data_IF_997135770051
#
_entry.id   IF_997135770051
#
_cell.length_a   1.000
_cell.length_b   1.000
_cell.length_c   1.000
_cell.angle_alpha   90.00
_cell.angle_beta   90.00
_cell.angle_gamma   90.00
#
_symmetry.space_group_name_H-M   'P 1'
#
loop_
_entity.id
_entity.type
_entity.pdbx_description
1 polymer ?
#
# COMPACT_ATOMS: atom_id res chain seq x y z
N UNK A 1 -14.93 -16.05 -26.97
CA UNK A 1 -15.34 -17.07 -25.47
C UNK A 1 -14.07 -17.13 -25.43
N UNK A 2 -13.56 -15.97 -24.10
CA UNK A 2 -12.69 -16.47 -23.24
C UNK A 2 -12.36 -17.51 -22.79
N UNK A 3 -11.87 -18.81 -22.50
CA UNK A 3 -11.74 -19.39 -21.99
C UNK A 3 -10.91 -18.99 -20.61
N UNK A 4 -12.06 -19.69 -19.11
CA UNK A 4 -11.76 -19.05 -17.87
C UNK A 4 -11.21 -20.68 -17.67
N UNK A 5 -9.85 -19.99 -17.07
CA UNK A 5 -8.18 -20.72 -16.83
C UNK A 5 -8.52 -21.13 -15.55
N UNK A 6 -8.92 -22.73 -15.38
CA UNK A 6 -8.82 -23.16 -14.34
C UNK A 6 -7.95 -23.23 -13.40
N UNK A 7 -7.39 -22.63 -12.61
CA UNK A 7 -6.16 -22.70 -11.35
C UNK A 7 -6.42 -24.15 -10.01
N UNK A 8 -5.37 -24.45 -10.32
CA UNK A 8 -5.12 -26.28 -9.66
C UNK A 8 -4.82 -24.96 -8.10
N UNK A 9 -5.06 -25.80 -6.73
CA UNK A 9 -4.48 -25.17 -5.61
C UNK A 9 -3.23 -24.54 -5.75
N UNK A 10 -2.35 -25.64 -6.73
CA UNK A 10 -0.99 -25.67 -7.02
C UNK A 10 -0.44 -23.96 -7.40
N UNK A 11 -0.96 -24.12 -8.53
CA UNK A 11 -1.28 -22.85 -9.41
C UNK A 11 -1.77 -21.42 -8.88
N UNK A 12 -2.66 -21.91 -7.57
CA UNK A 12 -2.99 -20.36 -6.26
C UNK A 12 -2.16 -20.01 -5.61
N UNK A 13 -1.11 -21.08 -4.60
CA UNK A 13 0.02 -20.91 -4.17
C UNK A 13 1.38 -19.89 -4.99
N UNK A 14 1.42 -20.44 -6.36
CA UNK A 14 2.50 -20.51 -6.87
C UNK A 14 2.24 -18.59 -7.27
N UNK A 15 0.61 -18.01 -7.47
CA UNK A 15 0.27 -16.88 -7.77
C UNK A 15 0.42 -16.34 -6.76
N UNK A 16 0.34 -16.61 -5.86
CA UNK A 16 0.23 -15.69 -4.20
C UNK A 16 1.82 -15.77 -4.03
N UNK A 17 2.84 -16.77 -4.39
CA UNK A 17 4.19 -16.63 -4.42
C UNK A 17 4.83 -15.41 -5.18
N UNK A 18 4.05 -15.65 -6.34
CA UNK A 18 4.50 -14.51 -7.75
C UNK A 18 4.76 -12.98 -7.00
N UNK A 19 3.44 -12.88 -6.29
CA UNK A 19 3.11 -11.54 -6.17
C UNK A 19 3.69 -11.39 -4.82
N UNK A 20 3.94 -12.18 -4.04
CA UNK A 20 5.09 -12.06 -2.67
C UNK A 20 6.01 -11.20 -2.90
N UNK A 21 6.93 -12.37 -4.13
CA UNK A 21 8.05 -11.99 -4.33
C UNK A 21 8.18 -10.83 -5.10
N UNK A 22 6.89 -10.04 -5.90
CA UNK A 22 6.97 -8.72 -6.82
C UNK A 22 6.59 -7.90 -5.94
N UNK A 23 6.06 -8.14 -4.77
CA UNK A 23 5.86 -6.79 -3.75
C UNK A 23 7.19 -6.34 -2.75
N UNK A 24 7.94 -7.39 -2.64
CA UNK A 24 9.05 -7.61 -1.40
C UNK A 24 11.06 -7.39 -2.29
N UNK A 25 10.45 -7.71 -3.72
CA UNK A 25 12.17 -8.29 -4.37
C UNK A 25 12.13 -6.31 -4.69
N UNK A 26 13.41 -5.58 -5.06
CA UNK A 26 13.79 -4.86 -5.36
C UNK A 26 13.36 -4.44 -6.98
N UNK A 27 12.64 -3.75 -7.29
CA UNK A 27 12.66 -3.07 -9.04
C UNK A 27 11.45 -4.28 -9.70
N UNK A 28 11.05 -5.87 -8.76
CA UNK A 28 10.29 -6.35 -9.43
C UNK A 28 8.53 -5.55 -9.79
N UNK A 29 8.25 -4.66 -9.07
CA UNK A 29 6.48 -3.90 -9.35
C UNK A 29 7.05 -3.33 -11.16
N UNK A 30 6.27 -3.93 -11.79
CA UNK A 30 6.07 -3.14 -12.70
C UNK A 30 4.80 -1.89 -12.65
N UNK A 31 4.95 -0.75 -12.72
CA UNK A 31 4.13 0.02 -12.60
C UNK A 31 3.23 0.31 -13.94
N UNK A 32 2.17 0.22 -13.80
CA UNK A 32 0.77 0.14 -15.32
C UNK A 32 0.57 1.50 -15.78
N UNK A 33 0.67 2.46 -15.06
CA UNK A 33 0.75 3.73 -15.27
C UNK A 33 2.55 4.82 -14.67
N UNK A 34 2.60 5.78 -16.06
CA UNK A 34 3.75 6.14 -15.35
C UNK A 34 3.51 7.00 -13.68
N UNK A 35 4.75 7.41 -13.68
CA UNK A 35 4.94 8.11 -12.09
C UNK A 35 4.76 9.46 -12.15
N UNK A 36 4.01 9.89 -11.56
CA UNK A 36 3.62 12.00 -11.32
C UNK A 36 4.91 12.42 -11.46
N UNK A 37 5.63 11.75 -10.48
CA UNK A 37 7.07 12.51 -10.57
C UNK A 37 7.81 12.36 -11.96
N UNK A 38 7.81 11.93 -13.21
CA UNK A 38 8.25 11.77 -14.54
C UNK A 38 8.49 13.53 -15.00
N UNK A 39 7.43 14.11 -14.80
CA UNK A 39 6.99 15.56 -15.71
C UNK A 39 8.01 16.70 -14.69
N UNK A 40 8.08 16.26 -13.36
CA UNK A 40 8.01 17.11 -11.77
C UNK A 40 9.78 17.28 -12.60
N UNK A 41 9.99 18.51 -12.14
CA UNK A 41 11.94 19.26 -11.96
C UNK A 41 12.50 18.33 -11.21
N UNK A 42 14.33 18.33 -11.10
CA UNK A 42 14.93 17.92 -10.15
C UNK A 42 14.84 19.02 -8.89
N UNK A 43 14.45 18.79 -7.71
CA UNK A 43 14.94 20.08 -6.83
C UNK A 43 16.74 19.30 -6.20
N UNK A 44 16.99 20.95 -6.16
CA UNK A 44 18.08 20.65 -5.33
C UNK A 44 17.72 21.15 -3.51
N UNK A 45 18.13 20.12 -3.01
CA UNK A 45 17.63 20.14 -1.36
C UNK A 45 18.95 19.93 -0.43
N UNK A 46 18.78 20.19 0.28
CA UNK A 46 20.18 19.84 1.49
C UNK A 46 20.14 18.40 1.62
N UNK A 47 21.21 18.18 2.22
CA UNK A 47 21.67 16.76 2.65
C UNK A 47 20.17 16.32 3.42
N UNK A 48 19.96 17.09 4.97
CA UNK A 48 19.16 17.00 5.74
C UNK A 48 17.47 16.52 5.04
N UNK A 49 17.42 17.74 4.33
CA UNK A 49 16.15 17.48 3.65
C UNK A 49 16.12 16.16 2.74
N UNK A 50 17.12 15.88 1.91
CA UNK A 50 17.04 14.62 1.00
C UNK A 50 16.89 13.46 2.11
N UNK A 51 17.59 13.29 3.55
CA UNK A 51 17.19 12.32 4.47
C UNK A 51 15.97 11.87 4.73
N UNK A 52 15.25 13.59 5.36
CA UNK A 52 13.73 13.38 5.85
C UNK A 52 12.66 12.96 4.78
N UNK A 53 13.30 13.78 3.42
CA UNK A 53 12.18 13.01 2.52
C UNK A 53 12.52 11.79 1.96
N UNK A 54 13.44 11.01 2.15
CA UNK A 54 14.17 9.51 1.88
C UNK A 54 13.24 8.72 3.12
N UNK A 55 13.06 9.01 4.37
CA UNK A 55 12.48 8.25 5.41
C UNK A 55 11.06 8.53 5.45
N UNK A 56 10.40 9.77 4.55
CA UNK A 56 9.14 9.78 4.48
C UNK A 56 8.10 8.99 3.27
N UNK A 57 8.72 8.70 2.16
CA UNK A 57 8.93 7.91 1.36
C UNK A 57 8.93 6.45 1.24
N UNK A 58 9.47 6.15 2.59
CA UNK A 58 10.29 5.09 3.16
C UNK A 58 9.18 4.39 3.68
N UNK A 59 8.48 5.02 4.68
CA UNK A 59 7.13 5.05 5.26
C UNK A 59 6.11 4.68 4.28
N UNK A 60 6.03 5.33 3.20
CA UNK A 60 4.70 5.37 2.56
C UNK A 60 5.07 4.00 1.40
N UNK A 61 6.21 3.52 1.24
CA UNK A 61 6.43 2.48 0.36
C UNK A 61 6.14 1.37 1.56
N UNK A 62 6.41 1.04 2.84
CA UNK A 62 6.43 -0.01 3.81
C UNK A 62 4.72 -0.01 3.92
N UNK A 63 4.17 1.09 3.51
CA UNK A 63 2.77 1.30 3.68
C UNK A 63 2.22 0.22 2.76
N UNK A 64 2.73 0.73 1.27
CA UNK A 64 2.17 -0.25 0.08
C UNK A 64 2.15 -1.80 0.08
N UNK A 65 3.93 -2.26 0.63
CA UNK A 65 4.11 -3.10 1.28
C UNK A 65 2.69 -4.16 1.90
N UNK A 66 2.36 -3.07 2.86
CA UNK A 66 1.64 -3.98 3.76
C UNK A 66 -0.14 -3.36 3.30
N UNK A 67 -0.67 -2.70 2.32
CA UNK A 67 -1.85 -3.10 1.77
C UNK A 67 -1.82 -3.99 0.76
N UNK A 68 -0.61 -4.19 -0.46
CA UNK A 68 -0.59 -5.28 -1.43
C UNK A 68 -0.96 -6.72 -0.30
N UNK A 69 0.07 -6.97 1.19
CA UNK A 69 -0.15 -8.22 1.65
C UNK A 69 -1.47 -8.45 2.14
N UNK A 70 -2.16 -6.97 2.74
CA UNK A 70 -3.59 -7.36 3.16
C UNK A 70 -4.62 -7.31 2.37
N UNK A 71 -4.45 -7.13 1.09
CA UNK A 71 -5.67 -7.04 0.13
C UNK A 71 -5.05 -8.79 -0.51
N UNK A 72 -3.78 -9.33 -0.45
CA UNK A 72 -3.62 -10.72 -0.71
C UNK A 72 -4.03 -11.32 0.07
N UNK A 73 -4.01 -11.25 1.42
CA UNK A 73 -4.49 -11.91 2.38
C UNK A 73 -5.99 -12.29 2.41
N UNK A 74 -6.71 -11.03 2.09
CA UNK A 74 -8.38 -10.60 2.08
C UNK A 74 -8.78 -11.24 0.90
N UNK A 75 -8.58 -11.50 -0.33
CA UNK A 75 -8.30 -12.55 -1.71
C UNK A 75 -8.67 -13.59 -1.30
N UNK A 76 -7.73 -14.14 -0.80
CA UNK A 76 -7.50 -15.87 -0.37
C UNK A 76 -8.27 -15.93 0.37
N UNK A 77 -9.33 -15.32 1.38
CA UNK A 77 -10.02 -15.66 2.09
C UNK A 77 -11.33 -15.09 2.00
N UNK A 78 -11.77 -14.53 0.86
CA UNK A 78 -13.24 -13.79 0.40
C UNK A 78 -13.90 -15.09 -0.09
N UNK A 79 -15.49 -14.60 0.58
CA UNK A 79 -15.96 -15.49 0.47
C UNK A 79 -17.20 -15.43 -1.00
N UNK A 80 -17.23 -14.04 -1.28
CA UNK A 80 -17.54 -13.61 -2.36
C UNK A 80 -17.09 -13.24 -3.52
N UNK A 81 -17.08 -13.85 -4.64
CA UNK A 81 -16.28 -13.80 -5.71
C UNK A 81 -16.10 -12.48 -6.05
N UNK A 82 -17.20 -11.68 -6.51
CA UNK A 82 -16.52 -10.38 -6.25
C UNK A 82 -16.24 -9.40 -5.21
N UNK A 83 -15.96 -9.75 -4.24
CA UNK A 83 -15.01 -9.45 -3.00
C UNK A 83 -13.87 -9.85 -3.11
N UNK A 84 -13.56 -10.96 -3.56
CA UNK A 84 -12.60 -11.26 -4.29
C UNK A 84 -11.68 -10.80 -5.18
N UNK A 85 -12.25 -10.34 -6.31
CA UNK A 85 -11.72 -9.71 -7.14
C UNK A 85 -11.70 -8.35 -7.51
N UNK A 86 -12.60 -7.48 -6.40
CA UNK A 86 -12.26 -6.09 -5.91
C UNK A 86 -10.84 -6.43 -4.99
N UNK A 87 -10.82 -6.88 -4.46
CA UNK A 87 -9.32 -7.24 -3.85
C UNK A 87 -7.95 -7.44 -4.47
N UNK A 88 -7.85 -8.58 -5.65
CA UNK A 88 -7.28 -8.57 -6.56
C UNK A 88 -6.99 -7.37 -7.49
N UNK A 89 -7.97 -6.56 -8.02
CA UNK A 89 -7.70 -5.54 -8.65
C UNK A 89 -7.00 -4.60 -7.88
N UNK A 90 -7.61 -3.77 -6.55
CA UNK A 90 -6.93 -3.04 -6.01
C UNK A 90 -5.33 -3.65 -5.13
N UNK A 91 -5.14 -4.47 -5.15
CA UNK A 91 -3.84 -4.81 -5.59
C UNK A 91 -2.75 -4.60 -6.30
N UNK A 92 -3.44 -4.70 -7.63
CA UNK A 92 -2.99 -4.44 -8.83
C UNK A 92 -2.95 -2.95 -9.21
N UNK A 93 -3.43 -1.83 -8.28
CA UNK A 93 -3.36 -0.52 -8.61
C UNK A 93 -2.23 -0.30 -7.47
N UNK A 94 -1.55 -0.77 -6.47
CA UNK A 94 -0.99 -0.89 -5.47
C UNK A 94 0.25 -0.83 -6.02
N UNK A 95 0.74 -1.74 -6.91
CA UNK A 95 2.12 -1.98 -7.36
C UNK A 95 2.13 -0.43 -8.16
N UNK A 96 1.71 0.23 -8.83
CA UNK A 96 1.81 1.57 -9.01
C UNK A 96 2.51 2.47 -8.04
N UNK A 97 2.01 2.61 -6.75
CA UNK A 97 2.20 3.13 -5.49
C UNK A 97 3.77 2.54 -5.43
N UNK A 98 3.76 1.61 -5.13
CA UNK A 98 5.17 0.75 -4.61
C UNK A 98 6.21 1.34 -5.40
N UNK A 99 5.73 0.84 -6.66
CA UNK A 99 7.04 1.62 -8.00
C UNK A 99 7.35 2.86 -7.51
N UNK A 100 6.42 3.58 -7.66
CA UNK A 100 6.64 5.28 -7.58
C UNK A 100 7.47 5.76 -6.43
N UNK A 101 7.24 4.87 -5.37
CA UNK A 101 8.10 5.31 -4.08
C UNK A 101 9.63 4.69 -4.18
N UNK A 102 9.59 3.63 -4.76
CA UNK A 102 10.50 2.70 -4.47
C UNK A 102 11.44 3.70 -5.14
N UNK A 103 11.26 3.77 -6.79
CA UNK A 103 12.05 5.21 -7.62
C UNK A 103 12.19 5.96 -6.95
N UNK A 104 11.17 6.48 -5.94
CA UNK A 104 12.02 8.47 -5.53
C UNK A 104 12.47 7.84 -4.44
N UNK A 105 12.49 6.75 -3.79
CA UNK A 105 13.60 6.33 -2.70
C UNK A 105 14.98 6.11 -3.30
N UNK A 106 15.36 5.57 -4.06
CA UNK A 106 16.50 5.21 -4.95
C UNK A 106 17.04 6.52 -5.48
N UNK A 107 15.79 7.36 -6.32
CA UNK A 107 16.94 8.74 -6.31
C UNK A 107 17.15 10.36 -5.47
N UNK A 108 16.43 9.68 -4.21
CA UNK A 108 17.11 9.89 -3.36
C UNK A 108 18.08 9.76 -2.45
N UNK A 109 19.16 8.55 -3.46
CA UNK A 109 20.27 7.40 -2.99
C UNK A 109 19.92 6.74 -1.49
N UNK A 110 18.70 6.66 -1.03
CA UNK A 110 17.89 5.15 0.09
C UNK A 110 17.67 4.43 -0.23
N UNK A 111 17.52 3.50 0.55
CA UNK A 111 16.76 2.06 0.40
C UNK A 111 15.28 1.87 0.64
N UNK A 112 14.23 0.84 0.61
CA UNK A 112 13.47 0.72 0.92
C UNK A 112 13.71 0.12 2.49
N UNK A 113 12.80 -0.06 3.25
CA UNK A 113 12.91 -0.97 4.47
C UNK A 113 13.60 -2.15 4.64
N UNK A 114 14.36 -2.68 4.86
CA UNK A 114 14.40 -4.01 5.80
C UNK A 114 13.79 -4.47 6.47
N UNK A 115 12.98 -4.08 7.01
CA UNK A 115 11.70 -4.78 7.90
C UNK A 115 10.09 -5.19 7.10
N UNK A 116 10.94 -4.31 5.48
CA UNK A 116 9.14 -4.79 4.56
C UNK A 116 9.12 -6.79 4.60
N UNK A 117 9.83 -7.47 4.57
CA UNK A 117 9.26 -8.74 5.08
C UNK A 117 8.69 -9.24 6.14
N UNK A 118 8.67 -8.58 7.21
CA UNK A 118 8.49 -8.78 8.51
C UNK A 118 6.94 -8.10 8.41
N UNK A 119 6.48 -6.77 7.85
CA UNK A 119 5.36 -5.95 7.84
C UNK A 119 4.51 -6.55 7.10
N UNK A 120 4.95 -7.55 6.02
CA UNK A 120 4.30 -8.09 4.67
C UNK A 120 3.93 -8.75 5.56
N UNK A 121 4.50 -10.32 6.15
CA UNK A 121 4.09 -11.28 6.71
C UNK A 121 2.49 -10.87 7.81
N UNK A 122 2.58 -9.93 8.59
CA UNK A 122 2.03 -9.67 9.65
C UNK A 122 0.75 -8.85 8.97
N UNK A 123 0.82 -8.46 7.60
CA UNK A 123 -0.35 -7.88 7.06
C UNK A 123 -0.92 -8.65 6.43
N UNK A 124 -0.31 -9.62 5.84
CA UNK A 124 -0.86 -10.64 5.18
C UNK A 124 -1.92 -11.44 6.08
N UNK A 125 -1.20 -11.49 7.12
CA UNK A 125 -2.02 -12.62 8.28
C UNK A 125 -3.28 -11.60 8.55
N UNK A 126 -3.28 -10.44 9.17
CA UNK A 126 -4.64 -9.54 9.23
C UNK A 126 -5.35 -9.90 8.44
N UNK A 127 -4.95 -9.29 7.08
CA UNK A 127 -5.44 -9.30 5.73
C UNK A 127 -7.09 -11.24 6.07
N UNK A 128 -6.11 -12.06 6.18
CA UNK A 128 -6.83 -13.57 5.95
C UNK A 128 -7.79 -13.35 7.04
N UNK A 129 -7.06 -13.19 8.25
CA UNK A 129 -7.96 -12.89 9.48
C UNK A 129 -9.27 -12.01 9.05
N UNK A 130 -9.46 -10.93 8.72
CA UNK A 130 -10.39 -10.18 8.56
C UNK A 130 -11.07 -10.69 7.21
N UNK A 131 -11.09 -11.22 6.31
CA UNK A 131 -11.70 -11.72 5.30
C UNK A 131 -12.72 -13.33 5.79
N UNK A 132 -11.78 -13.80 7.07
CA UNK A 132 -12.19 -15.18 7.07
C UNK A 132 -13.52 -14.80 8.60
N UNK A 133 -13.16 -13.73 8.77
CA UNK A 133 -14.81 -13.06 9.93
C UNK A 133 -16.04 -13.48 9.08
N UNK A 134 -15.63 -12.31 8.00
CA UNK A 134 -16.63 -11.99 6.91
C UNK A 134 -16.49 -10.97 5.70
N UNK A 135 -16.61 -11.13 4.53
CA UNK A 135 -16.51 -9.89 3.55
C UNK A 135 -16.88 -8.50 3.87
N UNK A 136 -18.06 -8.40 4.63
CA UNK A 136 -18.00 -6.86 5.06
C UNK A 136 -17.38 -6.75 6.42
N UNK A 137 -16.53 -7.38 6.84
CA UNK A 137 -15.37 -6.85 8.04
C UNK A 137 -14.05 -6.38 7.14
N UNK A 138 -13.76 -7.64 6.29
CA UNK A 138 -12.86 -7.80 5.53
C UNK A 138 -12.73 -5.70 4.48
N UNK A 139 -13.58 -6.08 3.64
CA UNK A 139 -14.10 -4.43 2.97
C UNK A 139 -14.38 -3.13 3.60
N UNK A 140 -14.60 -3.02 5.22
CA UNK A 140 -14.48 -2.20 6.41
C UNK A 140 -12.74 -2.05 6.55
N UNK A 141 -12.58 -3.30 6.68
CA UNK A 141 -11.01 -3.45 7.35
C UNK A 141 -10.08 -2.19 6.14
N UNK A 142 -10.03 -2.49 4.86
CA UNK A 142 -9.48 -1.60 3.59
C UNK A 142 -10.45 -0.10 3.80
N UNK A 143 -11.74 0.27 4.14
CA UNK A 143 -11.66 1.27 4.20
C UNK A 143 -11.18 2.29 5.54
N UNK A 144 -11.03 1.17 6.11
CA UNK A 144 -10.23 2.15 7.27
C UNK A 144 -8.62 2.31 7.44
N UNK A 145 -8.02 1.68 6.58
CA UNK A 145 -6.90 1.58 6.60
C UNK A 145 -6.46 2.72 5.42
N UNK A 146 -7.17 2.64 4.27
CA UNK A 146 -6.76 3.69 3.47
C UNK A 146 -7.48 4.89 4.01
N UNK A 147 -8.56 5.41 4.79
CA UNK A 147 -8.89 6.52 5.54
C UNK A 147 -7.73 7.00 6.03
N UNK A 148 -7.09 6.14 6.51
CA UNK A 148 -5.55 6.32 7.83
C UNK A 148 -4.66 6.52 6.90
N UNK A 149 -4.30 5.89 5.74
CA UNK A 149 -3.08 6.08 4.69
C UNK A 149 -3.58 7.77 4.12
N UNK A 150 -4.27 8.19 3.64
CA UNK A 150 -5.06 8.91 3.35
C UNK A 150 -4.15 10.29 4.41
N UNK A 151 -4.96 10.09 6.00
CA UNK A 151 -4.16 11.01 6.76
C UNK A 151 -2.57 10.85 6.73
N UNK A 152 -2.26 10.09 7.03
CA UNK A 152 -1.04 9.98 6.77
C UNK A 152 0.16 10.77 5.22
N UNK A 153 -0.68 10.37 4.43
CA UNK A 153 -0.20 11.48 3.34
C UNK A 153 -0.85 12.47 3.60
N UNK A 154 -1.36 13.44 3.91
CA UNK A 154 -1.62 14.49 3.89
C UNK A 154 -0.62 14.88 5.18
N UNK A 155 -0.49 14.37 6.26
CA UNK A 155 0.60 15.17 7.50
C UNK A 155 2.21 14.68 6.62
N UNK A 156 2.41 14.32 5.48
CA UNK A 156 3.93 14.31 4.74
C UNK A 156 3.65 15.22 3.90
N UNK A 157 2.42 15.31 2.89
CA UNK A 157 3.00 16.07 2.14
C UNK A 157 3.07 17.68 3.30
N UNK A 158 2.71 17.69 4.21
CA UNK A 158 3.05 19.10 5.04
C UNK A 158 4.12 18.98 5.66
N UNK A 159 5.04 18.14 5.43
CA UNK A 159 6.45 17.74 5.78
C UNK A 159 7.21 17.95 4.92
N UNK A 160 7.20 17.48 3.58
CA UNK A 160 8.15 18.18 2.54
C UNK A 160 8.60 19.63 1.93
N UNK A 161 9.80 19.31 2.12
CA UNK A 161 10.35 20.95 1.59
C UNK A 161 9.57 21.73 0.30
N UNK A 162 8.91 23.09 0.26
CA UNK A 162 8.36 23.42 -0.61
C UNK A 162 9.36 23.08 -2.36
N UNK A 163 10.40 22.59 -2.04
CA UNK A 163 11.82 22.73 -3.49
C UNK A 163 11.06 21.08 -4.26
N UNK A 164 10.67 20.00 -3.33
CA UNK A 164 10.16 18.56 -3.81
C UNK A 164 9.29 18.19 -4.53
N UNK A 165 8.78 19.18 -5.48
CA UNK A 165 7.72 18.49 -6.70
C UNK A 165 7.24 17.19 -6.91
N UNK A 166 8.58 16.43 -6.93
CA UNK A 166 8.69 15.02 -7.17
C UNK A 166 7.74 14.03 -6.34
N UNK A 167 8.33 14.20 -4.91
CA UNK A 167 7.72 13.33 -3.82
C UNK A 167 6.62 14.00 -4.25
N UNK A 168 6.10 15.35 -3.63
CA UNK A 168 4.77 15.66 -3.47
C UNK A 168 3.93 15.09 -4.62
N UNK A 169 4.10 15.20 -6.23
CA UNK A 169 3.12 14.95 -6.94
C UNK A 169 2.83 13.20 -7.32
N UNK A 170 3.66 12.28 -6.05
CA UNK A 170 3.40 11.22 -6.09
C UNK A 170 2.47 10.74 -5.11
N UNK A 171 2.82 11.82 -3.72
CA UNK A 171 1.60 11.26 -2.47
C UNK A 171 0.29 12.25 -2.97
N UNK A 172 0.36 13.41 -3.70
CA UNK A 172 -1.21 13.81 -3.78
C UNK A 172 -2.02 12.66 -5.00
N UNK A 173 -1.21 11.74 -5.66
CA UNK A 173 -1.41 11.24 -6.32
C UNK A 173 -2.11 9.71 -5.96
N UNK A 174 -1.23 9.24 -4.44
CA UNK A 174 -1.53 7.98 -4.46
C UNK A 174 -2.94 8.93 -3.60
N UNK A 175 -2.69 9.69 -2.91
CA UNK A 175 -3.69 10.16 -1.59
C UNK A 175 -4.91 10.29 -2.35
N UNK A 176 -5.28 10.68 -4.03
CA UNK A 176 -6.76 10.79 -4.43
C UNK A 176 -7.14 8.75 -4.81
N UNK A 177 -5.89 8.56 -5.06
CA UNK A 177 -6.15 6.81 -5.11
C UNK A 177 -6.64 6.36 -4.00
N UNK A 178 -6.29 5.98 -2.58
CA UNK A 178 -6.54 5.50 -1.58
C UNK A 178 -7.86 6.46 -0.93
N UNK A 179 -8.11 7.85 -1.67
CA UNK A 179 -9.63 8.16 -0.88
C UNK A 179 -10.97 7.26 -1.74
N UNK A 180 -10.19 6.97 -3.27
CA UNK A 180 -11.24 6.11 -3.89
C UNK A 180 -10.97 5.04 -3.74
N UNK A 181 -10.61 4.15 -2.94
CA UNK A 181 -10.32 2.92 -2.46
C UNK A 181 -10.99 2.49 -1.17
N UNK A 182 -10.58 3.68 -0.03
CA UNK A 182 -12.05 3.67 0.90
C UNK A 182 -13.13 4.00 0.26
N UNK A 183 -13.77 4.47 -0.54
CA UNK A 183 -15.00 5.23 -0.48
C UNK A 183 -15.58 3.76 -1.55
N UNK A 184 -14.80 3.13 -2.55
CA UNK A 184 -15.12 1.76 -3.17
C UNK A 184 -15.49 0.95 -2.44
N UNK A 185 -14.81 0.69 -1.00
CA UNK A 185 -14.96 -0.60 -0.08
C UNK A 185 -16.20 -0.41 0.52
N UNK A 186 -16.71 0.95 1.09
CA UNK A 186 -17.44 1.15 1.94
C UNK A 186 -18.56 1.00 0.91
N UNK A 187 -19.02 1.47 -0.39
CA UNK A 187 -19.82 1.33 -1.56
C UNK A 187 -19.95 -0.03 -1.70
N UNK A 188 -19.33 -0.98 -1.96
CA UNK A 188 -19.64 -2.37 -1.73
C UNK A 188 -19.88 -2.88 -0.14
N UNK A 189 -20.39 -2.35 0.58
CA UNK A 189 -20.96 -2.76 2.00
C UNK A 189 -19.95 -2.89 3.14
N UNK A 190 -18.96 -2.34 3.00
CA UNK A 190 -17.80 -2.64 3.94
C UNK A 190 -18.39 -1.82 5.12
N UNK A 191 -18.18 -2.95 6.86
CA UNK A 191 -18.68 -2.06 7.83
C UNK A 191 -17.98 -1.14 8.33
N UNK A 192 -18.46 -0.19 8.79
CA UNK A 192 -17.60 1.30 9.57
C UNK A 192 -17.20 0.61 10.80
N UNK A 193 -15.64 0.28 11.30
CA UNK A 193 -15.31 0.27 12.30
C UNK A 193 -15.61 1.22 13.31
N UNK A 194 -16.14 1.27 14.82
CA UNK A 194 -16.24 1.77 15.72
C UNK A 194 -14.85 2.78 16.31
N UNK A 195 -14.76 3.30 17.08
CA UNK A 195 -13.62 4.59 17.42
C UNK A 195 -12.29 3.80 18.26
N UNK A 196 -12.62 2.79 18.88
CA UNK A 196 -11.92 1.57 19.76
C UNK A 196 -10.64 1.00 19.01
N UNK A 197 -11.47 0.17 17.94
CA UNK A 197 -10.83 -0.33 16.91
C UNK A 197 -10.23 0.50 15.74
N UNK A 198 -10.46 1.65 15.09
CA UNK A 198 -9.56 1.82 14.46
C UNK A 198 -8.47 2.74 15.06
N UNK A 199 -8.88 3.23 16.70
CA UNK A 199 -7.38 3.92 17.42
C UNK A 199 -6.21 2.71 17.75
N UNK A 200 -6.42 1.75 17.85
CA UNK A 200 -5.99 -0.30 17.85
C UNK A 200 -5.01 -0.01 16.74
N UNK A 201 -5.71 -0.10 15.32
CA UNK A 201 -4.99 0.00 14.12
C UNK A 201 -4.44 1.51 14.07
N UNK A 202 -4.06 2.42 14.27
CA UNK A 202 -3.62 3.56 14.48
C UNK A 202 -2.08 3.40 15.51
N UNK A 203 -2.29 2.73 16.50
CA UNK A 203 -0.87 2.50 17.03
C UNK A 203 -0.02 1.49 16.34
N UNK A 204 -0.59 0.44 15.79
CA UNK A 204 -0.06 -0.19 14.95
C UNK A 204 0.77 0.10 13.51
N UNK A 205 0.09 1.28 13.20
CA UNK A 205 0.61 1.91 11.71
C UNK A 205 1.89 2.96 12.57
N UNK A 206 1.28 3.51 13.57
CA UNK A 206 2.61 4.18 14.72
C UNK A 206 3.97 3.63 15.01
N UNK A 207 3.65 2.63 14.78
CA UNK A 207 5.17 1.23 15.33
C UNK A 207 5.43 0.99 13.79
N UNK A 208 4.87 0.92 12.90
CA UNK A 208 5.43 0.55 11.41
C UNK A 208 6.23 1.78 11.09
N UNK A 209 5.52 2.78 11.05
CA UNK A 209 6.32 4.39 11.08
C UNK A 209 7.47 5.07 11.63
N UNK A 210 7.51 4.50 12.96
CA UNK A 210 8.18 4.80 13.38
C UNK A 210 9.77 4.53 13.54
N UNK A 211 9.43 2.62 13.32
CA UNK A 211 10.61 1.92 12.87
C UNK A 211 11.01 2.07 11.27
N UNK A 212 10.25 1.96 10.27
CA UNK A 212 10.79 2.09 9.01
C UNK A 212 11.22 3.50 8.44
N UNK A 213 11.12 4.62 9.24
CA UNK A 213 12.01 5.90 9.48
C UNK A 213 12.95 5.88 8.56
N UNK A 214 13.87 5.17 9.31
CA UNK A 214 15.31 5.06 9.18
C UNK A 214 15.87 3.62 8.93
N UNK A 215 15.72 2.91 8.80
CA UNK A 215 15.72 1.18 8.43
C UNK A 215 14.71 0.56 7.36
#
# INVERSE_FOLDING_TARGET
MTTQRHYSPIDRLLLQADTAMRTLLPFSGQPYRPSPAIVQPDAQMSETDTRHVAGLMRINHTGEVCAQALYQGQALTAKLPQVRAAMEHAAEEEIDHLAWCEQRIRQLGSHPSVLNPLFYGLSFGIGAAAGLISDKVSLGFVAATEHQVCKHLDEHLEQLPAEDEKSRAILEQMRIDEEHHAESALDAGGFRFPAPVRFGMSILAKVMTKSTYRV
#
